data_IF_126912422776
#
_entry.id   IF_126912422776
#
_cell.length_a   1.000
_cell.length_b   1.000
_cell.length_c   1.000
_cell.angle_alpha   90.00
_cell.angle_beta   90.00
_cell.angle_gamma   90.00
#
_symmetry.space_group_name_H-M   'P 1'
#
loop_
_entity.id
_entity.type
_entity.pdbx_description
1 polymer ?
#
# COMPACT_ATOMS: atom_id res chain seq x y z
N UNK A 1 19.34 0.65 12.51
CA UNK A 1 19.08 0.99 12.53
C UNK A 1 17.84 1.09 11.73
N UNK A 2 17.50 0.57 11.22
CA UNK A 2 16.59 0.91 11.31
C UNK A 2 16.32 -0.27 10.49
N UNK A 3 15.72 -1.30 10.53
CA UNK A 3 15.74 -2.15 9.81
C UNK A 3 14.16 -1.80 9.80
N UNK A 4 13.42 -1.72 10.63
CA UNK A 4 12.01 -1.46 10.55
C UNK A 4 11.17 -1.26 9.65
N UNK A 5 12.06 -0.41 8.72
CA UNK A 5 11.00 0.06 7.32
C UNK A 5 10.33 -0.85 6.47
N UNK A 6 11.00 -1.97 6.27
CA UNK A 6 10.07 -3.30 5.64
C UNK A 6 9.38 -4.28 6.47
N UNK A 7 8.34 -3.46 7.33
CA UNK A 7 7.93 -4.27 7.67
C UNK A 7 6.90 -4.96 6.37
N UNK A 8 6.55 -6.13 7.00
CA UNK A 8 5.49 -6.79 6.24
C UNK A 8 3.78 -6.25 6.74
N UNK A 9 2.84 -6.09 5.93
CA UNK A 9 1.72 -5.56 6.07
C UNK A 9 0.79 -6.25 7.16
N UNK A 10 1.09 -7.74 8.01
CA UNK A 10 0.44 -8.33 8.64
C UNK A 10 1.15 -7.80 9.87
N UNK A 11 1.96 -7.35 9.68
CA UNK A 11 2.97 -6.74 11.37
C UNK A 11 2.41 -4.94 11.51
N UNK A 12 1.62 -4.51 10.30
CA UNK A 12 1.48 -3.12 10.41
C UNK A 12 0.03 -3.28 11.14
N UNK A 13 0.14 -1.73 11.75
CA UNK A 13 -1.33 -1.68 12.55
C UNK A 13 -2.11 -1.28 11.33
N UNK A 14 -3.84 -0.93 11.57
CA UNK A 14 -4.55 -0.41 10.62
C UNK A 14 -4.24 1.11 10.29
N UNK A 15 -4.00 1.77 11.18
CA UNK A 15 -3.54 3.18 11.06
C UNK A 15 -1.97 3.59 9.71
N UNK A 16 -1.14 2.00 10.33
CA UNK A 16 -0.30 2.30 9.29
C UNK A 16 -0.15 2.25 8.07
N UNK A 17 -1.39 0.90 8.04
CA UNK A 17 -1.63 0.42 7.07
C UNK A 17 -2.56 1.06 5.76
N UNK A 18 -3.52 2.24 6.75
CA UNK A 18 -3.87 3.26 5.53
C UNK A 18 -3.14 4.45 5.43
N UNK A 19 -2.25 4.76 6.03
CA UNK A 19 -0.73 5.18 5.53
C UNK A 19 -0.18 4.59 4.05
N UNK A 20 0.15 3.52 4.26
CA UNK A 20 0.43 3.20 3.16
C UNK A 20 -0.31 2.89 1.84
N UNK A 21 -1.55 2.93 2.23
CA UNK A 21 -2.35 2.75 0.99
C UNK A 21 -2.64 4.30 0.65
N UNK A 22 -2.65 5.17 1.87
CA UNK A 22 -2.68 6.35 0.83
C UNK A 22 -1.28 7.13 0.40
N UNK A 23 -0.30 6.59 0.73
CA UNK A 23 1.09 6.77 -0.15
C UNK A 23 0.84 6.08 -1.28
N UNK A 24 0.60 4.84 -1.11
CA UNK A 24 0.94 4.25 -2.65
C UNK A 24 0.14 4.26 -3.80
N UNK A 25 -1.46 5.05 -3.25
CA UNK A 25 -2.55 5.86 -4.15
C UNK A 25 -2.23 7.30 -4.66
N UNK A 26 -1.25 7.81 -3.95
CA UNK A 26 -0.72 9.05 -4.47
C UNK A 26 0.41 8.70 -5.20
N UNK A 27 0.61 7.62 -5.24
CA UNK A 27 2.40 7.30 -6.18
C UNK A 27 1.62 6.86 -7.46
N UNK A 28 0.40 6.11 -7.12
CA UNK A 28 -0.30 5.59 -8.88
C UNK A 28 -0.74 6.91 -9.25
N UNK A 29 -1.11 7.62 -8.68
CA UNK A 29 -1.69 9.10 -9.66
C UNK A 29 -0.51 9.35 -9.87
N UNK A 30 0.68 9.75 -9.38
CA UNK A 30 2.05 10.36 -10.70
C UNK A 30 2.35 9.52 -11.37
N UNK A 31 2.23 8.03 -11.09
CA UNK A 31 2.88 7.28 -12.34
C UNK A 31 1.62 7.62 -13.79
N UNK A 32 0.79 7.51 -13.00
CA UNK A 32 -0.37 7.99 -14.53
C UNK A 32 -0.12 9.36 -14.88
N UNK A 33 0.36 10.01 -14.38
CA UNK A 33 0.75 11.65 -14.90
C UNK A 33 1.60 11.65 -15.66
N UNK A 34 2.82 10.84 -15.34
CA UNK A 34 3.65 10.56 -16.49
C UNK A 34 3.76 9.17 -17.21
N UNK A 35 2.46 8.37 -17.22
CA UNK A 35 2.58 7.64 -18.65
C UNK A 35 3.43 6.23 -17.55
N UNK A 36 3.42 6.22 -16.73
CA UNK A 36 4.24 5.01 -16.36
C UNK A 36 2.93 3.83 -15.88
N UNK A 37 3.02 2.97 -17.12
CA UNK A 37 1.69 2.33 -16.34
C UNK A 37 1.73 1.10 -16.02
N UNK A 38 3.17 0.57 -16.25
CA UNK A 38 3.55 -0.38 -15.50
C UNK A 38 3.33 -0.56 -14.30
N UNK A 39 4.46 0.48 -13.86
CA UNK A 39 4.40 0.91 -11.91
C UNK A 39 3.50 1.25 -11.53
N UNK A 40 2.01 2.08 -12.29
CA UNK A 40 0.99 2.26 -11.54
C UNK A 40 -0.03 0.84 -11.21
N UNK A 41 0.49 -0.65 -12.22
CA UNK A 41 -0.12 -1.65 -12.39
C UNK A 41 0.53 -1.86 -10.83
N UNK A 42 1.44 -1.86 -10.67
CA UNK A 42 2.50 -2.72 -9.50
C UNK A 42 2.05 -1.98 -7.80
N UNK A 43 1.93 -0.75 -8.16
CA UNK A 43 1.51 -0.09 -7.09
C UNK A 43 -0.06 -0.37 -6.76
N UNK A 44 -0.93 -0.31 -7.53
CA UNK A 44 -2.16 -1.14 -7.59
C UNK A 44 -2.43 -2.20 -6.77
N UNK A 45 -1.61 -3.09 -7.65
CA UNK A 45 -1.87 -4.42 -6.77
C UNK A 45 -1.04 -4.65 -5.30
N UNK A 46 -0.11 -3.23 -4.85
CA UNK A 46 0.30 -2.81 -3.53
C UNK A 46 -0.94 -2.90 -2.58
N UNK A 47 -1.56 -1.78 -3.42
CA UNK A 47 -2.78 -0.97 -2.46
C UNK A 47 -3.91 -2.50 -2.46
N UNK A 48 -4.09 -3.53 -3.17
CA UNK A 48 -5.09 -3.81 -3.48
C UNK A 48 -4.58 -4.77 -1.56
N UNK A 49 -3.51 -5.27 -1.78
CA UNK A 49 -2.83 -6.28 -0.84
C UNK A 49 -3.40 -5.74 0.61
N UNK A 50 -2.47 -4.10 0.84
CA UNK A 50 -2.88 -3.93 2.04
C UNK A 50 -4.40 -3.51 2.52
N UNK A 51 -5.23 -3.36 1.43
CA UNK A 51 -6.51 -3.24 1.73
C UNK A 51 -7.02 -4.49 2.31
N UNK A 52 -7.02 -5.54 1.50
CA UNK A 52 -7.01 -7.21 2.16
C UNK A 52 -6.99 -7.00 3.30
N UNK A 53 -5.88 -6.94 3.61
CA UNK A 53 -5.05 -6.98 4.71
C UNK A 53 -5.96 -6.03 6.19
N UNK A 54 -6.26 -4.84 5.90
CA UNK A 54 -7.39 -3.81 6.17
C UNK A 54 -8.86 -4.68 6.76
N UNK A 55 -9.35 -4.91 5.81
CA UNK A 55 -10.30 -5.63 6.13
C UNK A 55 -10.38 -6.72 6.74
N UNK A 56 -9.37 -7.82 6.89
CA UNK A 56 -9.40 -8.83 7.29
C UNK A 56 -9.86 -8.47 8.77
N UNK A 57 -8.77 -7.35 9.28
CA UNK A 57 -8.99 -7.31 10.93
C UNK A 57 -10.19 -6.68 11.43
N UNK A 58 -10.73 -6.27 10.09
CA UNK A 58 -12.07 -5.33 10.64
C UNK A 58 -13.30 -6.40 10.50
N UNK A 59 -12.99 -7.21 10.03
CA UNK A 59 -13.93 -8.48 9.77
C UNK A 59 -14.20 -9.59 10.99
N UNK A 60 -12.72 -9.76 11.69
CA UNK A 60 -13.22 -10.56 12.56
C UNK A 60 -14.18 -11.07 13.46
#
# INVERSE_FOLDING_TARGET
MEKSRYKRYCDCDIDELEEIVNDLENMSINALKNKKLNIRKTILSSVIEAKKEIEKRLKK
#
